data_IF_778933925248
#
_entry.id   IF_778933925248
#
_cell.length_a   1.000
_cell.length_b   1.000
_cell.length_c   1.000
_cell.angle_alpha   90.00
_cell.angle_beta   90.00
_cell.angle_gamma   90.00
#
_symmetry.space_group_name_H-M   'P 1'
#
loop_
_entity.id
_entity.type
_entity.pdbx_description
1 polymer ?
#
# COMPACT_ATOMS: atom_id res chain seq x y z
N UNK A 1 -14.80 -19.30 32.14
CA UNK A 1 -14.33 -18.70 30.72
C UNK A 1 -12.66 -19.24 30.46
N UNK A 2 -12.23 -19.81 29.38
CA UNK A 2 -10.83 -20.25 29.14
C UNK A 2 -10.15 -18.91 28.42
N UNK A 3 -8.91 -18.93 28.92
CA UNK A 3 -7.93 -17.31 29.24
C UNK A 3 -8.09 -17.19 27.10
N UNK A 4 -8.16 -18.28 26.28
CA UNK A 4 -8.54 -17.48 25.20
C UNK A 4 -10.03 -16.55 24.89
N UNK A 5 -10.67 -16.76 25.71
CA UNK A 5 -12.48 -16.04 25.69
C UNK A 5 -11.91 -15.24 26.54
N UNK A 6 -11.09 -15.02 27.74
CA UNK A 6 -10.95 -13.32 27.98
C UNK A 6 -9.95 -12.38 27.45
N UNK A 7 -8.90 -12.96 26.55
CA UNK A 7 -8.51 -11.96 25.83
C UNK A 7 -9.27 -11.52 24.58
N UNK A 8 -10.08 -12.49 24.14
CA UNK A 8 -11.37 -12.26 22.77
C UNK A 8 -11.93 -11.20 23.41
N UNK A 9 -12.18 -11.12 24.95
CA UNK A 9 -13.98 -10.10 25.26
C UNK A 9 -12.99 -8.63 25.81
N UNK A 10 -11.71 -8.86 25.82
CA UNK A 10 -10.72 -7.76 26.44
C UNK A 10 -10.45 -6.67 25.16
N UNK A 11 -10.16 -7.93 24.07
CA UNK A 11 -9.84 -7.16 22.92
C UNK A 11 -11.11 -6.60 21.77
N UNK A 12 -12.24 -6.98 22.61
CA UNK A 12 -13.33 -6.75 21.79
C UNK A 12 -14.19 -5.66 22.85
N UNK A 13 -13.92 -5.47 24.35
CA UNK A 13 -14.33 -4.32 24.90
C UNK A 13 -13.60 -3.07 24.88
N UNK A 14 -11.95 -3.02 24.35
CA UNK A 14 -11.17 -1.94 24.10
C UNK A 14 -11.46 -2.07 22.56
N UNK A 15 -11.78 -2.64 22.10
CA UNK A 15 -11.89 -2.30 20.24
C UNK A 15 -10.89 -2.56 19.89
N UNK A 16 -10.09 -2.95 20.57
CA UNK A 16 -8.41 -3.21 19.65
C UNK A 16 -8.54 -3.53 18.03
N UNK A 17 -9.29 -4.69 17.61
CA UNK A 17 -9.52 -5.04 16.36
C UNK A 17 -9.54 -3.76 15.33
N UNK A 18 -10.34 -2.63 16.00
CA UNK A 18 -10.55 -1.62 15.16
C UNK A 18 -9.29 -0.73 14.95
N UNK A 19 -8.40 -0.88 16.05
CA UNK A 19 -7.12 -0.15 16.17
C UNK A 19 -6.44 -0.72 15.06
N UNK A 20 -6.37 -2.27 15.51
CA UNK A 20 -5.25 -2.76 14.19
C UNK A 20 -5.82 -2.57 12.81
N UNK A 21 -6.59 -2.21 12.50
CA UNK A 21 -7.33 -2.65 11.41
C UNK A 21 -6.80 -1.05 10.55
N UNK A 22 -7.51 0.00 11.60
CA UNK A 22 -7.15 1.61 11.05
C UNK A 22 -5.52 1.33 11.00
N UNK A 23 -4.54 1.41 11.76
CA UNK A 23 -3.38 1.15 11.66
C UNK A 23 -2.83 0.46 10.13
N UNK A 24 -3.15 -0.36 10.06
CA UNK A 24 -2.67 -1.68 8.22
C UNK A 24 -3.63 -0.81 7.25
N UNK A 25 -4.60 0.43 7.76
CA UNK A 25 -5.20 1.08 6.78
C UNK A 25 -4.69 2.62 6.37
N UNK A 26 -3.41 2.86 7.36
CA UNK A 26 -2.82 4.40 7.70
C UNK A 26 -1.50 3.95 6.86
N UNK A 27 -0.86 2.73 7.03
CA UNK A 27 0.37 2.37 6.78
C UNK A 27 0.15 2.09 4.94
N UNK A 28 -1.07 1.75 4.48
CA UNK A 28 -0.83 1.08 2.92
C UNK A 28 -1.51 2.78 2.01
N UNK A 29 -2.49 3.25 3.20
CA UNK A 29 -2.52 4.75 2.51
C UNK A 29 -0.70 5.49 2.04
N UNK A 30 -0.08 5.05 3.29
CA UNK A 30 1.23 6.17 2.83
C UNK A 30 1.90 5.24 1.97
N UNK A 31 1.92 4.66 1.69
CA UNK A 31 2.70 3.52 0.91
C UNK A 31 2.06 3.74 -0.19
N UNK A 32 0.67 3.97 -0.88
CA UNK A 32 0.32 4.00 -2.10
C UNK A 32 0.36 6.15 -2.74
N UNK A 33 0.72 6.85 -1.39
CA UNK A 33 1.15 8.14 -1.25
C UNK A 33 2.49 8.06 -2.21
N UNK A 34 3.25 7.44 -1.33
CA UNK A 34 4.80 7.83 -2.39
C UNK A 34 4.96 6.84 -3.48
N UNK A 35 4.07 5.84 -3.60
CA UNK A 35 4.42 5.43 -5.00
C UNK A 35 3.49 5.76 -6.28
N UNK A 36 2.71 6.67 -5.92
CA UNK A 36 1.86 7.85 -6.62
C UNK A 36 2.68 9.03 -7.02
N UNK A 37 3.75 9.31 -6.20
CA UNK A 37 4.79 10.43 -5.97
C UNK A 37 5.73 9.82 -7.11
N UNK A 38 6.51 8.65 -6.69
CA UNK A 38 7.51 8.06 -7.47
C UNK A 38 6.35 7.69 -8.93
N UNK A 39 5.34 7.21 -9.43
CA UNK A 39 4.75 6.92 -10.31
C UNK A 39 5.08 8.70 -11.38
N UNK A 40 4.44 10.10 -10.69
CA UNK A 40 4.60 11.33 -11.13
C UNK A 40 6.05 11.82 -11.86
N UNK A 41 7.14 11.02 -10.78
CA UNK A 41 8.62 11.41 -11.14
C UNK A 41 8.72 10.51 -12.02
N UNK A 42 8.69 9.75 -12.21
CA UNK A 42 8.99 7.82 -13.84
C UNK A 42 8.26 9.30 -14.52
N UNK A 43 6.93 9.70 -14.76
CA UNK A 43 6.62 10.65 -15.83
C UNK A 43 7.25 12.04 -16.47
N UNK A 44 7.94 12.22 -15.45
CA UNK A 44 8.86 13.34 -15.77
C UNK A 44 10.37 12.84 -16.50
N UNK A 45 10.95 12.37 -15.74
CA UNK A 45 12.44 11.18 -16.60
C UNK A 45 11.65 11.03 -18.35
N UNK A 46 10.76 10.30 -18.23
CA UNK A 46 10.50 10.22 -19.79
C UNK A 46 10.31 10.88 -20.40
N UNK A 47 10.28 12.17 -19.76
CA UNK A 47 10.80 13.70 -20.77
C UNK A 47 12.17 13.28 -21.76
N UNK A 48 13.03 13.11 -21.29
CA UNK A 48 14.58 13.41 -21.31
C UNK A 48 15.13 12.42 -22.28
N UNK A 49 15.62 12.67 -23.04
CA UNK A 49 16.55 11.62 -24.29
C UNK A 49 17.37 10.97 -23.53
N UNK A 50 16.78 9.29 -23.40
CA UNK A 50 17.67 8.43 -22.88
C UNK A 50 17.69 7.64 -23.44
N UNK A 51 19.17 6.78 -22.77
CA UNK A 51 19.27 5.21 -23.67
C UNK A 51 18.41 4.00 -23.54
N UNK A 52 18.45 3.35 -24.80
CA UNK A 52 17.65 1.91 -24.90
C UNK A 52 17.78 1.14 -23.32
N UNK A 53 18.93 1.07 -22.64
CA UNK A 53 19.14 0.38 -21.83
C UNK A 53 17.82 0.99 -20.48
N UNK A 54 18.52 2.50 -19.98
CA UNK A 54 18.08 3.08 -19.39
C UNK A 54 16.63 3.48 -19.40
N UNK A 55 16.13 3.57 -20.66
CA UNK A 55 14.48 3.69 -21.28
C UNK A 55 13.71 1.64 -20.64
N UNK A 56 14.46 1.27 -20.67
CA UNK A 56 14.28 -0.11 -20.40
C UNK A 56 13.68 -0.51 -18.99
N UNK A 57 14.46 -0.14 -17.92
CA UNK A 57 14.81 -0.45 -17.07
C UNK A 57 13.76 0.77 -16.08
N UNK A 58 13.61 1.92 -17.24
CA UNK A 58 12.02 2.76 -16.29
C UNK A 58 10.88 2.38 -16.62
N UNK A 59 11.31 1.69 -18.16
CA UNK A 59 9.24 0.94 -18.12
C UNK A 59 9.39 -0.17 -17.19
N UNK A 60 10.36 -0.71 -16.34
CA UNK A 60 10.19 -2.10 -15.93
C UNK A 60 9.98 -1.55 -15.05
N UNK A 61 10.48 -0.49 -14.10
CA UNK A 61 9.68 0.05 -12.47
C UNK A 61 8.67 0.61 -12.56
N UNK A 62 8.15 1.14 -13.63
CA UNK A 62 6.88 1.71 -14.28
C UNK A 62 5.93 0.79 -13.74
N UNK A 63 5.86 -0.43 -14.16
CA UNK A 63 5.57 -1.67 -14.39
C UNK A 63 5.08 -1.95 -13.29
N UNK A 64 5.52 -2.35 -11.99
CA UNK A 64 6.19 -2.72 -11.22
C UNK A 64 5.58 -1.48 -10.24
N UNK A 65 5.58 -0.15 -10.18
CA UNK A 65 5.06 1.19 -9.20
C UNK A 65 3.51 0.95 -9.67
N UNK A 66 3.38 0.72 -10.94
CA UNK A 66 1.72 0.42 -11.26
C UNK A 66 0.88 -0.79 -10.79
N UNK A 67 1.58 -2.36 -10.90
CA UNK A 67 1.01 -3.05 -10.31
C UNK A 67 1.10 -3.22 -8.76
N UNK A 68 1.95 -2.72 -7.80
CA UNK A 68 1.86 -2.49 -6.34
C UNK A 68 0.93 -1.06 -6.19
N UNK A 69 0.59 -0.25 -6.63
CA UNK A 69 -0.70 0.36 -6.53
C UNK A 69 -1.88 0.59 -6.88
N UNK A 70 -1.90 -0.98 -7.90
CA UNK A 70 -3.30 -1.52 -7.53
C UNK A 70 -3.53 -2.80 -6.99
N UNK A 71 -2.51 -3.39 -6.88
CA UNK A 71 -2.56 -4.00 -5.12
C UNK A 71 -2.94 -3.22 -3.97
N UNK A 72 -2.04 -2.63 -3.63
CA UNK A 72 -2.66 -1.43 -2.59
C UNK A 72 -4.22 -0.93 -2.06
N UNK A 73 -4.64 -0.60 -3.69
CA UNK A 73 -5.95 -0.19 -3.52
C UNK A 73 -6.66 -1.79 -3.38
N UNK A 74 -6.90 -2.75 -3.85
CA UNK A 74 -7.40 -3.91 -3.11
C UNK A 74 -7.32 -4.26 -1.91
N UNK A 75 -6.46 -3.90 -1.20
CA UNK A 75 -6.25 -4.20 0.18
C UNK A 75 -6.84 -2.98 1.09
N UNK A 76 -6.89 -2.13 0.63
CA UNK A 76 -7.78 -1.51 1.13
C UNK A 76 -8.96 -1.36 1.02
N UNK A 77 -9.86 -1.57 -0.17
CA UNK A 77 -11.14 -2.17 -0.26
C UNK A 77 -11.52 -3.40 0.78
N UNK A 78 -10.49 -4.46 0.72
CA UNK A 78 -10.58 -5.21 1.38
C UNK A 78 -10.45 -4.67 2.95
N UNK A 79 -9.82 -3.79 3.55
CA UNK A 79 -9.87 -3.60 5.12
C UNK A 79 -11.40 -2.57 5.17
N UNK A 80 -12.04 -2.14 4.24
CA UNK A 80 -12.98 -1.56 4.23
C UNK A 80 -14.55 -2.00 4.45
N UNK A 81 -14.29 -3.43 3.89
CA UNK A 81 -15.47 -4.41 4.16
C UNK A 81 -15.87 -5.18 4.77
#
# INVERSE_FOLDING_TARGET
MSIKKFIESVKASLNLNKFEQKGKKKAIKRLLQKLESRKEILAKIHKKKLKKKDLKELREEQEIVDLQIKKGKKLLDELDG
#
